data_IF_195238934918
#
_entry.id   IF_195238934918
#
_cell.length_a   1.000
_cell.length_b   1.000
_cell.length_c   1.000
_cell.angle_alpha   90.00
_cell.angle_beta   90.00
_cell.angle_gamma   90.00
#
_symmetry.space_group_name_H-M   'P 1'
#
loop_
_entity.id
_entity.type
_entity.pdbx_description
1 polymer ?
#
# COMPACT_ATOMS: atom_id res chain seq x y z
N UNK A 1 -15.23 -34.45 -9.62
CA UNK A 1 -14.67 -33.10 -10.63
C UNK A 1 -13.59 -32.85 -10.45
N UNK A 2 -12.99 -32.40 -11.84
CA UNK A 2 -11.79 -32.55 -12.81
C UNK A 2 -10.80 -31.43 -11.64
N UNK A 3 -9.79 -31.02 -11.36
CA UNK A 3 -8.96 -30.25 -11.11
C UNK A 3 -8.97 -28.69 -11.81
N UNK A 4 -8.97 -29.18 -13.50
CA UNK A 4 -9.65 -28.33 -14.19
C UNK A 4 -10.84 -27.26 -13.63
N UNK A 5 -11.81 -28.11 -13.34
CA UNK A 5 -12.81 -27.50 -12.99
C UNK A 5 -13.26 -26.80 -11.79
N UNK A 6 -11.91 -27.63 -10.65
CA UNK A 6 -12.30 -26.56 -9.63
C UNK A 6 -11.13 -24.92 -9.97
N UNK A 7 -10.26 -25.36 -10.76
CA UNK A 7 -9.34 -24.07 -10.91
C UNK A 7 -10.21 -22.81 -11.50
N UNK A 8 -11.64 -23.27 -12.63
CA UNK A 8 -11.84 -22.68 -13.04
C UNK A 8 -12.88 -21.68 -11.94
N UNK A 9 -13.57 -22.36 -11.18
CA UNK A 9 -14.49 -22.15 -10.35
C UNK A 9 -13.66 -21.07 -9.44
N UNK A 10 -13.07 -21.43 -8.74
CA UNK A 10 -12.01 -20.17 -8.06
C UNK A 10 -11.47 -19.23 -8.47
N UNK A 11 -11.12 -19.03 -10.14
CA UNK A 11 -11.10 -17.69 -10.63
C UNK A 11 -12.44 -17.01 -11.00
N UNK A 12 -13.48 -17.62 -11.18
CA UNK A 12 -14.68 -17.31 -11.16
C UNK A 12 -14.75 -16.55 -9.51
N UNK A 13 -14.92 -17.16 -8.21
CA UNK A 13 -15.25 -16.88 -7.10
C UNK A 13 -14.08 -15.54 -6.33
N UNK A 14 -13.23 -15.72 -7.14
CA UNK A 14 -12.04 -14.57 -6.82
C UNK A 14 -11.90 -13.29 -7.61
N UNK A 15 -12.16 -13.36 -8.57
CA UNK A 15 -12.93 -12.41 -9.58
C UNK A 15 -14.22 -11.33 -8.75
N UNK A 16 -15.24 -12.20 -8.04
CA UNK A 16 -16.48 -12.10 -8.00
C UNK A 16 -15.92 -11.30 -6.59
N UNK A 17 -15.04 -11.83 -5.46
CA UNK A 17 -15.07 -11.90 -4.41
C UNK A 17 -13.89 -9.85 -4.76
N UNK A 18 -13.01 -10.24 -5.61
CA UNK A 18 -12.09 -8.62 -5.87
C UNK A 18 -13.53 -7.43 -6.31
N UNK A 19 -14.40 -7.63 -7.37
CA UNK A 19 -15.48 -6.72 -7.32
C UNK A 19 -16.59 -6.56 -6.18
N UNK A 20 -16.50 -7.61 -5.24
CA UNK A 20 -17.97 -7.33 -4.01
C UNK A 20 -16.61 -6.05 -3.41
N UNK A 21 -15.85 -6.79 -3.00
CA UNK A 21 -14.58 -5.66 -2.28
C UNK A 21 -14.12 -3.96 -2.39
N UNK A 22 -14.19 -4.26 -4.31
CA UNK A 22 -14.70 -2.62 -4.74
C UNK A 22 -15.57 -2.20 -4.26
N UNK A 23 -16.93 -2.90 -4.37
CA UNK A 23 -18.11 -2.21 -4.07
C UNK A 23 -18.05 -1.20 -2.63
N UNK A 24 -17.38 -2.45 -1.37
CA UNK A 24 -17.61 -2.38 -0.07
C UNK A 24 -16.73 -1.67 0.07
N UNK A 25 -15.90 -0.72 -0.81
CA UNK A 25 -15.01 0.43 -0.25
C UNK A 25 -13.61 0.35 0.57
N UNK A 26 -13.45 1.80 0.45
CA UNK A 26 -11.68 1.57 1.33
C UNK A 26 -11.45 0.96 1.93
N UNK A 27 -12.23 0.46 3.55
CA UNK A 27 -11.86 -0.35 4.18
C UNK A 27 -11.82 -1.95 3.82
N UNK A 28 -12.59 -2.59 2.74
CA UNK A 28 -12.56 -3.75 2.29
C UNK A 28 -11.78 -3.54 1.42
N UNK A 29 -11.36 -2.41 0.32
CA UNK A 29 -9.87 -2.88 -0.22
C UNK A 29 -8.42 -3.03 0.25
N UNK A 30 -8.46 -2.30 1.64
CA UNK A 30 -7.09 -2.07 2.58
C UNK A 30 -7.30 -4.08 2.92
N UNK A 31 -8.32 -4.50 3.55
CA UNK A 31 -8.50 -6.05 3.75
C UNK A 31 -7.81 -6.70 2.41
N UNK A 32 -8.78 -6.48 1.61
CA UNK A 32 -8.07 -7.89 0.64
C UNK A 32 -6.88 -7.19 -0.15
N UNK A 33 -6.20 -6.06 0.07
CA UNK A 33 -4.59 -5.63 -0.43
C UNK A 33 -3.75 -7.09 1.11
N UNK A 34 -4.46 -6.50 2.57
CA UNK A 34 -3.73 -7.35 3.35
C UNK A 34 -3.54 -8.66 2.60
N UNK A 35 -4.46 -9.34 2.41
CA UNK A 35 -4.73 -10.90 2.17
C UNK A 35 -4.05 -11.25 1.06
N UNK A 36 -3.76 -10.16 -0.05
CA UNK A 36 -2.79 -10.50 -1.36
C UNK A 36 -1.71 -10.93 -1.11
N UNK A 37 -1.40 -10.53 0.23
CA UNK A 37 0.22 -11.14 -0.01
C UNK A 37 0.29 -12.04 0.99
N UNK A 38 -0.52 -13.15 1.22
CA UNK A 38 -0.40 -13.81 2.00
C UNK A 38 -1.05 -15.61 1.44
N UNK A 39 0.21 -15.87 0.70
CA UNK A 39 -0.40 -17.14 -0.33
C UNK A 39 -0.31 -18.50 0.24
N UNK A 40 0.00 -18.48 2.12
CA UNK A 40 0.04 -19.54 2.36
C UNK A 40 -1.75 -19.46 3.23
N UNK A 41 -2.09 -18.85 3.02
CA UNK A 41 -3.31 -18.71 3.40
C UNK A 41 -4.66 -18.75 2.02
N UNK A 42 -4.57 -18.09 1.25
CA UNK A 42 -5.38 -17.71 -0.29
C UNK A 42 -5.03 -18.77 -1.08
N UNK A 43 -5.61 -20.03 -1.96
CA UNK A 43 -5.65 -19.90 -2.99
C UNK A 43 -4.98 -19.04 -4.29
N UNK A 44 -4.25 -19.43 -5.12
CA UNK A 44 -3.23 -18.59 -6.16
C UNK A 44 -4.37 -17.77 -6.31
N UNK A 45 -5.23 -18.32 -7.41
CA UNK A 45 -6.39 -17.79 -8.07
C UNK A 45 -7.23 -16.42 -7.51
N UNK A 46 -7.15 -16.80 -6.20
CA UNK A 46 -7.46 -15.44 -5.11
C UNK A 46 -6.27 -14.41 -5.32
N UNK A 47 -5.08 -14.86 -4.71
CA UNK A 47 -4.15 -14.13 -4.50
C UNK A 47 -3.86 -13.14 -5.88
N UNK A 48 -3.92 -13.69 -7.02
CA UNK A 48 -3.91 -12.77 -8.12
C UNK A 48 -4.71 -11.49 -8.37
N UNK A 49 -5.99 -12.15 -8.35
CA UNK A 49 -7.50 -11.38 -8.37
C UNK A 49 -7.03 -9.98 -7.67
N UNK A 50 -7.23 -10.29 -6.03
CA UNK A 50 -6.66 -9.27 -4.91
C UNK A 50 -5.52 -8.41 -5.25
N UNK A 51 -4.48 -9.08 -5.62
CA UNK A 51 -3.17 -8.07 -6.00
C UNK A 51 -3.06 -7.34 -6.89
N UNK A 52 -4.33 -7.38 -7.82
CA UNK A 52 -4.82 -6.04 -8.71
C UNK A 52 -5.43 -5.41 -7.83
N UNK A 53 -6.21 -5.18 -6.67
CA UNK A 53 -6.18 -4.41 -5.40
C UNK A 53 -5.62 -3.35 -4.82
N UNK A 54 -3.84 -3.96 -5.11
CA UNK A 54 -2.88 -3.03 -4.85
C UNK A 54 -2.51 -2.34 -5.15
N UNK A 55 -2.49 -0.85 -4.69
CA UNK A 55 -2.28 0.79 -5.50
C UNK A 55 -0.94 0.72 -6.08
N UNK A 56 -0.53 0.74 -7.36
CA UNK A 56 -0.05 1.29 -8.01
C UNK A 56 -0.02 2.71 -7.93
N UNK A 57 0.16 3.44 -6.67
CA UNK A 57 0.43 4.46 -6.63
C UNK A 57 0.89 5.64 -7.76
N UNK A 58 0.02 6.10 -8.47
CA UNK A 58 1.03 7.00 -9.66
C UNK A 58 1.87 8.15 -9.13
N UNK A 59 2.67 8.79 -9.47
CA UNK A 59 3.22 9.57 -9.56
C UNK A 59 2.45 11.03 -9.45
N UNK A 60 2.59 11.89 -8.60
CA UNK A 60 2.41 13.35 -8.63
C UNK A 60 2.94 14.31 -9.41
N UNK A 61 2.40 15.13 -10.07
CA UNK A 61 2.90 16.41 -10.57
C UNK A 61 4.29 16.41 -10.46
N UNK A 62 5.41 16.32 -11.08
CA UNK A 62 6.74 16.58 -10.99
C UNK A 62 6.96 17.79 -10.79
N UNK A 63 6.14 19.15 -11.29
CA UNK A 63 6.05 20.55 -10.63
C UNK A 63 6.04 20.68 -9.37
N UNK A 64 4.97 20.08 -9.01
CA UNK A 64 4.18 20.20 -7.42
C UNK A 64 5.30 19.09 -6.74
N UNK A 65 6.53 18.18 -7.06
CA UNK A 65 7.06 17.32 -6.24
C UNK A 65 8.75 18.86 -6.41
N UNK A 66 9.10 19.14 -8.02
CA UNK A 66 10.25 19.97 -7.36
C UNK A 66 9.77 21.57 -6.60
N UNK A 67 8.65 22.30 -6.54
CA UNK A 67 7.98 23.19 -5.63
C UNK A 67 8.15 23.08 -4.55
N UNK A 68 8.10 21.39 -3.78
CA UNK A 68 7.83 20.75 -2.76
C UNK A 68 9.72 21.12 -2.43
N UNK A 69 10.51 20.23 -2.88
CA UNK A 69 11.75 20.64 -2.95
C UNK A 69 12.75 21.41 -2.90
N UNK A 70 12.55 23.51 -3.51
CA UNK A 70 12.48 23.92 -3.49
C UNK A 70 12.41 25.31 -2.39
N UNK A 71 11.15 24.83 -1.77
CA UNK A 71 10.39 25.64 -0.58
C UNK A 71 11.28 24.88 0.66
N UNK A 72 11.74 23.25 0.93
CA UNK A 72 12.10 23.02 1.77
C UNK A 72 13.95 23.51 1.93
N UNK A 73 14.43 23.47 0.96
CA UNK A 73 15.69 23.91 0.54
C UNK A 73 16.28 25.18 0.15
N UNK A 74 14.73 26.38 0.23
CA UNK A 74 15.25 27.93 0.02
C UNK A 74 15.74 28.02 -1.25
N UNK A 75 16.54 27.36 -2.37
CA UNK A 75 16.17 27.57 -3.37
C UNK A 75 16.04 27.10 -4.78
N UNK A 76 16.48 26.73 -6.24
CA UNK A 76 15.63 26.54 -7.21
C UNK A 76 16.72 25.17 -7.23
N UNK A 77 15.91 24.42 -7.74
CA UNK A 77 16.76 22.60 -7.86
C UNK A 77 17.57 22.87 -8.68
N UNK A 78 18.01 23.74 -9.90
CA UNK A 78 18.99 24.50 -10.63
C UNK A 78 20.35 24.72 -9.85
N UNK A 79 20.34 25.28 -9.15
CA UNK A 79 20.93 26.15 -8.34
C UNK A 79 21.47 25.26 -7.29
N UNK A 80 21.12 24.03 -6.46
CA UNK A 80 21.21 23.14 -5.99
C UNK A 80 21.78 21.84 -6.12
N UNK A 81 21.36 21.62 -7.19
CA UNK A 81 22.17 20.37 -7.83
C UNK A 81 22.92 20.21 -9.34
N UNK A 82 23.47 19.66 -9.44
CA UNK A 82 24.46 19.69 -10.94
C UNK A 82 23.39 18.98 -11.58
N UNK A 83 22.63 18.30 -11.54
CA UNK A 83 21.71 17.54 -12.20
C UNK A 83 20.18 17.39 -11.45
N UNK A 84 19.28 17.17 -11.84
CA UNK A 84 18.03 16.21 -11.03
C UNK A 84 17.17 16.05 -12.46
N UNK A 85 16.75 14.91 -12.04
CA UNK A 85 16.30 14.56 -12.84
C UNK A 85 14.00 14.80 -12.78
N UNK A 86 13.71 15.81 -13.59
CA UNK A 86 12.19 15.76 -13.44
C UNK A 86 11.43 14.85 -13.55
N UNK A 87 11.43 13.46 -14.12
CA UNK A 87 10.63 12.25 -13.92
C UNK A 87 10.98 11.55 -12.87
N UNK A 88 10.32 11.15 -12.05
CA UNK A 88 10.70 10.35 -10.78
C UNK A 88 10.75 8.97 -11.44
N UNK A 89 11.91 8.27 -10.36
CA UNK A 89 12.48 6.77 -10.88
C UNK A 89 11.51 5.91 -10.50
N UNK A 90 10.39 6.02 -9.13
CA UNK A 90 9.95 5.02 -8.29
C UNK A 90 8.91 6.57 -7.91
N UNK A 91 7.23 5.71 -7.67
CA UNK A 91 6.43 6.49 -6.58
C UNK A 91 5.59 5.23 -5.81
N UNK A 92 5.14 5.40 -4.66
CA UNK A 92 4.93 4.80 -3.41
C UNK A 92 3.85 5.85 -2.61
N UNK A 93 3.16 4.93 -1.94
CA UNK A 93 1.77 5.32 -0.92
C UNK A 93 2.30 6.96 -0.03
N UNK A 94 3.97 7.03 0.28
CA UNK A 94 4.23 8.43 0.99
C UNK A 94 4.89 9.30 0.31
N UNK A 95 5.22 8.80 -0.92
CA UNK A 95 5.67 10.12 -1.70
C UNK A 95 6.31 9.71 -2.89
N UNK A 96 7.01 10.34 -3.89
CA UNK A 96 7.78 9.68 -4.92
C UNK A 96 9.77 10.22 -5.18
N UNK A 97 9.80 9.45 -5.77
CA UNK A 97 11.51 9.20 -5.63
C UNK A 97 12.60 10.00 -7.32
N UNK A 98 12.90 11.00 -6.92
CA UNK A 98 14.04 11.50 -8.17
C UNK A 98 15.13 11.52 -8.04
N UNK A 99 16.09 10.88 -9.17
CA UNK A 99 17.56 11.02 -9.74
C UNK A 99 17.96 12.19 -9.43
N UNK A 100 19.53 12.57 -8.97
CA UNK A 100 19.81 13.62 -8.88
C UNK A 100 21.47 13.89 -8.80
N UNK A 101 21.96 15.05 -9.47
CA UNK A 101 23.34 14.54 -8.88
C UNK A 101 24.04 15.90 -7.85
N UNK A 102 24.80 15.58 -7.00
CA UNK A 102 25.28 16.86 -6.00
C UNK A 102 26.37 17.02 -5.89
N UNK A 103 27.32 17.57 -6.45
CA UNK A 103 28.63 17.83 -5.87
C UNK A 103 29.39 16.76 -6.47
N UNK A 104 29.43 16.20 -7.96
CA UNK A 104 29.60 15.36 -8.77
C UNK A 104 29.18 13.89 -8.25
N UNK A 105 28.14 13.67 -6.89
CA UNK A 105 27.77 12.40 -6.10
C UNK A 105 26.53 12.28 -7.02
N UNK A 106 25.77 11.27 -7.09
CA UNK A 106 24.53 10.18 -7.52
C UNK A 106 23.94 10.46 -6.20
N UNK A 107 22.68 10.72 -6.41
CA UNK A 107 21.20 10.69 -5.10
C UNK A 107 20.46 10.51 -5.59
N UNK A 108 19.63 10.00 -4.18
CA UNK A 108 18.25 10.03 -4.24
C UNK A 108 17.61 10.99 -3.82
N UNK A 109 16.55 11.78 -4.32
CA UNK A 109 15.44 12.73 -3.83
C UNK A 109 14.51 12.31 -3.38
N UNK A 110 13.87 12.01 -2.67
CA UNK A 110 12.68 11.41 -1.57
C UNK A 110 11.74 13.06 -1.30
N UNK A 111 10.57 12.61 -1.99
CA UNK A 111 9.74 13.73 -1.97
C UNK A 111 8.23 13.14 -1.72
N UNK A 112 8.04 13.90 -0.16
CA UNK A 112 7.23 13.18 0.72
C UNK A 112 5.53 13.52 -0.11
N UNK A 113 4.53 12.51 -0.16
CA UNK A 113 3.45 12.96 -0.93
C UNK A 113 2.73 14.28 -0.13
N UNK A 114 2.48 15.30 -1.53
CA UNK A 114 1.81 16.37 -0.57
C UNK A 114 -0.23 16.15 0.40
N UNK A 115 -0.56 16.17 1.21
CA UNK A 115 -1.80 16.32 2.13
C UNK A 115 -1.39 14.85 3.00
N UNK A 116 -0.16 14.35 3.04
CA UNK A 116 0.09 12.91 4.02
C UNK A 116 -0.77 12.90 5.24
N UNK A 117 -0.70 14.08 5.97
CA UNK A 117 -1.54 14.33 7.35
C UNK A 117 -2.80 13.46 7.32
N UNK A 118 -3.17 13.91 6.30
CA UNK A 118 -4.76 13.41 6.08
C UNK A 118 -4.94 11.92 5.73
N UNK A 119 -4.05 11.47 4.98
CA UNK A 119 -4.16 9.86 4.73
C UNK A 119 -3.53 9.32 6.04
N UNK A 120 -2.53 9.75 6.47
CA UNK A 120 -1.96 8.77 8.68
C UNK A 120 -3.45 8.96 9.19
N UNK A 121 -4.23 9.62 8.95
CA UNK A 121 -5.90 9.92 9.97
C UNK A 121 -6.45 8.63 9.33
N UNK A 122 -6.82 8.86 8.02
CA UNK A 122 -7.21 7.44 7.70
C UNK A 122 -6.44 6.08 7.89
N UNK A 123 -5.38 5.97 7.67
CA UNK A 123 -4.64 4.79 8.09
C UNK A 123 -4.88 4.43 9.58
N UNK A 124 -4.78 5.27 10.81
CA UNK A 124 -5.14 4.95 11.93
C UNK A 124 -6.64 4.63 12.28
N UNK A 125 -7.26 5.45 11.33
CA UNK A 125 -8.64 4.88 11.20
C UNK A 125 -9.19 3.29 11.20
N UNK A 126 -8.21 3.11 9.74
CA UNK A 126 -8.55 1.59 9.77
C UNK A 126 -7.73 0.81 10.18
N UNK A 127 -6.57 0.87 10.97
CA UNK A 127 -5.97 0.25 11.88
C UNK A 127 -7.01 -0.04 12.87
N UNK A 128 -7.65 1.03 13.69
CA UNK A 128 -8.38 0.77 14.57
C UNK A 128 -9.82 -0.29 14.35
N UNK A 129 -9.97 0.17 13.41
CA UNK A 129 -11.61 -0.81 13.08
C UNK A 129 -11.30 -1.92 12.65
N UNK A 130 -9.78 -2.81 11.68
CA UNK A 130 -8.97 -3.98 11.71
C UNK A 130 -8.96 -4.17 12.97
N UNK A 131 -8.14 -3.84 14.03
CA UNK A 131 -8.28 -4.44 15.40
C UNK A 131 -9.98 -4.31 16.20
N UNK A 132 -10.57 -3.92 16.00
CA UNK A 132 -11.90 -4.02 16.47
C UNK A 132 -12.59 -5.03 15.54
N UNK A 133 -12.71 -5.29 14.86
CA UNK A 133 -12.99 -6.75 14.06
C UNK A 133 -12.20 -8.26 14.43
N UNK A 134 -11.12 -7.94 14.20
CA UNK A 134 -10.02 -8.76 14.57
C UNK A 134 -10.24 -9.29 16.31
N UNK A 135 -10.75 -8.73 17.33
CA UNK A 135 -10.89 -8.62 18.29
C UNK A 135 -12.26 -8.92 18.51
N UNK A 136 -13.58 -8.36 17.80
CA UNK A 136 -14.55 -9.07 17.92
C UNK A 136 -14.87 -10.63 17.38
N UNK A 137 -14.03 -10.99 16.05
CA UNK A 137 -13.64 -12.06 15.85
C UNK A 137 -13.15 -13.65 16.67
N UNK A 138 -12.13 -12.90 17.39
CA UNK A 138 -11.72 -13.86 18.21
C UNK A 138 -12.33 -13.99 20.16
N UNK A 139 -13.14 -12.84 19.93
CA UNK A 139 -14.42 -13.01 21.11
C UNK A 139 -15.39 -14.10 21.02
N UNK A 140 -15.30 -14.53 19.80
CA UNK A 140 -16.56 -15.45 19.84
C UNK A 140 -16.19 -16.66 19.20
N UNK A 141 -14.54 -17.00 18.83
CA UNK A 141 -13.55 -18.16 18.57
C UNK A 141 -13.17 -19.06 19.66
N UNK A 142 -14.32 -20.17 20.05
CA UNK A 142 -14.36 -21.07 21.45
C UNK A 142 -12.51 -22.20 21.39
N UNK A 143 -12.11 -21.43 20.28
CA UNK A 143 -10.92 -22.63 20.02
C UNK A 143 -9.35 -22.10 20.53
N UNK A 144 -9.23 -20.84 20.88
CA UNK A 144 -8.17 -20.13 21.23
C UNK A 144 -7.65 -20.43 22.53
N UNK A 145 -6.29 -21.32 22.72
CA UNK A 145 -5.90 -21.62 24.34
C UNK A 145 -5.68 -20.34 24.69
N UNK A 146 -5.81 -19.73 26.05
CA UNK A 146 -5.49 -18.56 26.76
C UNK A 146 -4.07 -18.16 26.95
N UNK A 147 -3.90 -17.11 26.93
CA UNK A 147 -2.23 -16.37 27.02
C UNK A 147 -1.84 -16.86 27.72
N UNK A 148 -1.03 -17.54 27.97
CA UNK A 148 -0.14 -17.90 28.89
C UNK A 148 0.72 -16.77 29.45
N UNK A 149 0.86 -15.67 30.01
CA UNK A 149 2.19 -14.76 29.92
C UNK A 149 2.85 -15.56 30.94
N UNK A 150 4.00 -16.50 30.61
CA UNK A 150 5.46 -16.94 31.00
C UNK A 150 6.21 -15.74 31.34
N UNK A 151 6.28 -15.27 32.40
CA UNK A 151 6.99 -14.12 32.94
C UNK A 151 8.23 -14.91 33.58
N UNK A 152 9.53 -14.88 32.77
CA UNK A 152 10.83 -15.17 33.34
C UNK A 152 11.16 -14.22 33.35
#
# INVERSE_FOLDING_TARGET
MTEEKKVLRRKELAKWLKETILRLGPTFIKLGQQFSTRVDILAQEYVDQLSELQDQVPPFPSDVAVAIVEEELGAPVSDIFDRFDYEPIAAASLGQVHRAKLKGQEVVVKVQRPGLKDLFDIDLKNLRVSLFLLLKCFSKCPFLPPFSHSRS
#
